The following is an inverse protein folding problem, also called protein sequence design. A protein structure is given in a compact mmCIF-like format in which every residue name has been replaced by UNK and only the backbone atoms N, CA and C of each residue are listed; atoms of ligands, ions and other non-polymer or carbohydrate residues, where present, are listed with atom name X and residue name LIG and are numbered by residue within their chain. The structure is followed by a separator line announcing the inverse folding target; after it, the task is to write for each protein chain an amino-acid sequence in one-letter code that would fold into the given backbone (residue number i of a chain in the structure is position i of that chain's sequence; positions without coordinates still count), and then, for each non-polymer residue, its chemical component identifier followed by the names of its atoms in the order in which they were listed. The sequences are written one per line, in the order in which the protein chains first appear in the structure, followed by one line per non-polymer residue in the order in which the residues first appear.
data_IF_478614576175
#
_entry.id   IF_478614576175
#
_cell.length_a   1.000
_cell.length_b   1.000
_cell.length_c   1.000
_cell.angle_alpha   90.00
_cell.angle_beta   90.00
_cell.angle_gamma   90.00
#
_symmetry.space_group_name_H-M   'P 1'
#
loop_
_entity.id
_entity.type
_entity.pdbx_description
1 polymer ?
#
# COMPACT_ATOMS: atom_id res chain seq x y z
N UNK A 1 26.85 -65.04 19.95
CA UNK A 1 27.44 -63.48 19.63
C UNK A 1 26.29 -62.37 19.42
N UNK A 2 26.65 -61.56 20.12
CA UNK A 2 25.51 -60.42 20.34
C UNK A 2 26.05 -59.42 19.17
N UNK A 3 25.07 -59.03 18.44
CA UNK A 3 24.73 -57.79 17.63
C UNK A 3 23.96 -56.77 18.55
N UNK A 4 25.27 -55.52 18.66
CA UNK A 4 24.52 -54.38 19.07
C UNK A 4 24.19 -53.41 18.02
N UNK A 5 23.04 -52.55 18.32
CA UNK A 5 23.13 -51.54 17.50
C UNK A 5 24.08 -50.59 17.31
N UNK A 6 24.24 -50.08 16.11
CA UNK A 6 25.30 -48.70 15.58
C UNK A 6 24.44 -47.47 15.98
N UNK A 7 25.09 -47.22 16.94
CA UNK A 7 24.39 -45.48 17.23
C UNK A 7 25.37 -44.81 16.34
N UNK A 8 24.71 -44.41 14.86
CA UNK A 8 24.89 -43.58 13.98
C UNK A 8 24.66 -42.11 13.36
N UNK A 9 24.19 -41.53 14.82
CA UNK A 9 24.00 -39.84 14.48
C UNK A 9 25.00 -38.94 15.23
N UNK A 10 26.24 -39.56 15.12
CA UNK A 10 27.18 -38.35 15.64
C UNK A 10 26.93 -36.63 15.15
N UNK A 11 26.78 -36.00 15.83
CA UNK A 11 26.90 -34.37 15.91
C UNK A 11 27.36 -33.88 14.54
N UNK A 12 26.22 -33.42 13.68
CA UNK A 12 26.73 -32.09 12.64
C UNK A 12 26.40 -30.56 13.34
N UNK A 13 26.91 -30.19 14.04
CA UNK A 13 27.09 -28.41 13.96
C UNK A 13 26.63 -28.11 12.71
N UNK A 14 25.44 -27.99 12.27
CA UNK A 14 25.15 -27.54 10.81
C UNK A 14 24.30 -26.48 11.19
N UNK A 15 25.22 -25.21 10.58
CA UNK A 15 24.52 -23.91 10.95
C UNK A 15 23.12 -23.54 10.91
N UNK A 16 22.88 -22.92 11.62
CA UNK A 16 21.79 -22.24 12.20
C UNK A 16 22.08 -21.13 11.23
N UNK A 17 21.39 -20.91 10.27
CA UNK A 17 21.61 -19.79 9.85
C UNK A 17 19.96 -19.69 9.73
N UNK A 18 19.92 -18.52 10.62
CA UNK A 18 18.50 -18.27 11.09
C UNK A 18 18.31 -17.56 9.74
N UNK A 19 17.46 -17.72 9.13
CA UNK A 19 17.07 -16.62 8.27
C UNK A 19 16.19 -15.86 9.06
N UNK A 20 15.90 -14.56 8.87
CA UNK A 20 15.75 -13.40 9.95
C UNK A 20 13.91 -13.65 9.16
N UNK A 21 13.14 -14.56 9.72
CA UNK A 21 11.53 -14.71 9.54
C UNK A 21 11.41 -13.35 9.05
N UNK A 22 11.45 -12.44 8.06
CA UNK A 22 10.71 -11.35 7.91
C UNK A 22 9.48 -10.91 8.24
N UNK A 23 9.14 -10.76 9.45
CA UNK A 23 8.19 -10.28 10.05
C UNK A 23 7.30 -9.71 8.85
N UNK A 24 5.97 -10.81 8.45
CA UNK A 24 5.09 -10.50 7.33
C UNK A 24 4.17 -9.43 8.00
N UNK A 25 4.68 -8.10 8.00
CA UNK A 25 3.85 -6.83 8.26
C UNK A 25 2.66 -6.61 7.37
N UNK A 26 1.77 -7.96 7.76
CA UNK A 26 0.47 -8.01 6.87
C UNK A 26 -0.75 -7.30 7.40
N UNK A 27 -0.06 -5.82 6.86
CA UNK A 27 -1.33 -4.69 6.90
C UNK A 27 -1.82 -4.57 6.27
N UNK A 28 -3.13 -4.69 6.48
CA UNK A 28 -3.97 -4.78 4.92
C UNK A 28 -4.26 -3.43 4.67
N UNK A 29 -4.36 -3.24 3.11
CA UNK A 29 -4.93 -2.42 2.84
C UNK A 29 -6.19 -1.57 3.33
N UNK A 30 -7.07 -2.29 3.85
CA UNK A 30 -8.33 -1.67 5.00
C UNK A 30 -8.18 -1.07 5.85
N UNK A 31 -7.00 -1.66 6.66
CA UNK A 31 -6.30 -1.20 7.86
C UNK A 31 -5.15 -0.19 7.55
N UNK A 32 -4.58 0.00 6.65
CA UNK A 32 -3.98 1.33 6.20
C UNK A 32 -4.79 2.62 5.85
N UNK A 33 -6.21 2.10 5.65
CA UNK A 33 -7.05 3.24 4.81
C UNK A 33 -7.40 3.76 6.62
N UNK A 34 -8.22 2.68 7.26
CA UNK A 34 -8.30 3.06 8.71
C UNK A 34 -7.52 4.27 9.22
N UNK A 35 -6.29 4.04 9.38
CA UNK A 35 -5.30 4.53 9.70
C UNK A 35 -4.82 5.94 8.58
N UNK A 36 -5.35 6.11 7.44
CA UNK A 36 -5.06 6.84 6.87
C UNK A 36 -6.39 8.41 7.14
N UNK A 37 -7.83 7.48 8.00
CA UNK A 37 -8.77 8.34 7.95
C UNK A 37 -8.48 9.66 9.00
N UNK A 38 -7.52 9.03 10.47
CA UNK A 38 -7.04 10.00 10.98
C UNK A 38 -6.41 11.42 10.66
N UNK A 39 -5.78 11.42 9.13
CA UNK A 39 -5.60 12.19 8.81
C UNK A 39 -6.38 12.91 7.44
N UNK A 40 -6.74 12.16 6.79
CA UNK A 40 -7.71 12.57 5.59
C UNK A 40 -8.95 11.96 5.93
N UNK A 41 -9.30 12.78 7.02
CA UNK A 41 -11.02 12.32 7.06
C UNK A 41 -11.81 11.94 5.60
N UNK A 42 -12.70 11.13 5.73
CA UNK A 42 -13.92 10.36 4.64
C UNK A 42 -14.64 11.73 4.89
N UNK A 43 -15.25 12.14 3.44
CA UNK A 43 -16.83 12.02 3.53
C UNK A 43 -17.41 11.45 3.72
N UNK A 44 -18.92 11.85 3.97
CA UNK A 44 -20.01 10.89 4.70
C UNK A 44 -20.07 9.66 3.60
N UNK A 45 -20.00 9.81 2.57
CA UNK A 45 -19.85 8.85 1.41
C UNK A 45 -18.76 7.58 1.49
N UNK A 46 -18.17 7.99 2.17
CA UNK A 46 -16.76 7.07 2.32
C UNK A 46 -15.67 7.33 1.53
N UNK A 47 -15.66 8.62 0.99
CA UNK A 47 -14.18 9.07 -0.13
C UNK A 47 -13.71 9.88 0.56
N UNK A 48 -12.58 9.89 0.02
CA UNK A 48 -11.25 10.61 0.63
C UNK A 48 -11.30 11.94 -0.70
N UNK A 49 -11.20 13.63 0.13
CA UNK A 49 -10.89 14.54 -0.09
C UNK A 49 -12.28 15.18 -0.63
N UNK A 50 -12.62 16.06 -1.51
CA UNK A 50 -13.36 16.72 -2.21
C UNK A 50 -14.31 16.22 -3.29
N UNK A 51 -15.22 16.20 -3.83
CA UNK A 51 -15.37 15.83 -5.15
C UNK A 51 -14.65 16.64 -6.53
N UNK A 52 -14.28 16.00 -7.43
CA UNK A 52 -13.44 16.64 -8.79
C UNK A 52 -13.95 17.35 -9.84
N UNK A 53 -13.56 17.76 -10.78
CA UNK A 53 -14.32 18.02 -11.75
C UNK A 53 -15.12 16.77 -12.29
N UNK A 54 -14.99 15.48 -12.42
CA UNK A 54 -15.57 14.01 -12.55
C UNK A 54 -16.07 13.60 -11.84
N UNK A 55 -16.90 13.00 -11.89
CA UNK A 55 -17.78 12.06 -10.94
C UNK A 55 -17.10 10.58 -10.23
N UNK A 56 -15.91 10.27 -10.81
CA UNK A 56 -14.55 9.07 -10.49
C UNK A 56 -13.24 9.64 -9.88
N UNK A 57 -13.67 11.24 -9.53
CA UNK A 57 -12.08 11.59 -9.29
C UNK A 57 -12.61 12.65 -8.26
N UNK A 58 -11.47 12.66 -7.06
CA UNK A 58 -11.96 13.38 -5.80
C UNK A 58 -10.58 14.42 -6.35
N UNK A 59 -10.23 14.77 -5.02
CA UNK A 59 -9.62 16.07 -4.66
C UNK A 59 -8.87 16.26 -3.39
N UNK A 60 -7.87 16.28 -3.11
CA UNK A 60 -7.25 16.76 -1.94
C UNK A 60 -6.30 17.94 -2.48
N UNK A 61 -6.64 18.97 -1.73
CA UNK A 61 -6.17 20.43 -1.39
C UNK A 61 -4.58 19.93 -0.48
N UNK A 62 -3.85 20.77 -0.55
CA UNK A 62 -2.95 20.93 0.11
C UNK A 62 -1.61 22.43 -0.09
N UNK A 63 -0.66 22.36 0.61
CA UNK A 63 -0.08 23.42 0.44
C UNK A 63 0.94 22.95 -0.45
N UNK A 64 1.60 21.33 0.42
CA UNK A 64 2.70 20.68 -0.81
C UNK A 64 1.94 19.67 -1.05
N UNK A 65 1.24 20.02 -2.52
CA UNK A 65 0.44 18.59 -3.04
C UNK A 65 1.97 17.23 -3.28
N UNK A 66 2.92 17.70 -3.98
CA UNK A 66 3.54 16.19 -3.65
C UNK A 66 3.82 15.75 -2.21
N UNK A 67 4.47 16.43 -1.63
CA UNK A 67 4.50 15.77 -0.28
C UNK A 67 3.64 15.35 -0.06
N UNK A 68 2.13 15.97 0.42
CA UNK A 68 0.96 15.07 0.76
C UNK A 68 0.95 13.71 -0.04
N UNK A 69 0.51 13.89 -1.37
CA UNK A 69 0.74 12.65 -1.92
C UNK A 69 1.55 11.11 -1.91
N UNK A 70 2.95 11.72 -1.67
CA UNK A 70 3.78 11.00 -0.55
C UNK A 70 3.47 9.98 0.64
N UNK A 71 2.91 11.36 1.33
CA UNK A 71 2.92 10.67 3.00
C UNK A 71 1.69 9.50 2.62
N UNK A 72 0.60 10.46 1.93
CA UNK A 72 -0.44 9.91 2.05
C UNK A 72 -0.23 8.27 1.57
N UNK A 73 0.60 8.17 0.10
CA UNK A 73 1.33 6.94 -0.31
C UNK A 73 2.09 6.51 0.52
N UNK A 74 3.07 6.69 1.53
CA UNK A 74 3.71 5.54 2.39
C UNK A 74 2.96 4.72 3.19
N UNK A 75 1.98 5.86 3.64
CA UNK A 75 0.68 5.05 4.81
C UNK A 75 0.15 3.98 3.80
N UNK A 76 -0.74 4.48 2.99
CA UNK A 76 -1.30 3.62 2.08
C UNK A 76 -0.46 1.90 1.66
N UNK A 77 0.92 1.98 1.14
CA UNK A 77 1.10 0.95 0.54
C UNK A 77 1.80 0.66 1.84
N UNK A 78 1.67 0.52 2.38
CA UNK A 78 2.80 -0.45 3.93
C UNK A 78 2.31 -1.68 3.81
N UNK A 79 3.15 -2.59 4.08
CA UNK A 79 2.70 -4.35 4.21
C UNK A 79 2.30 -5.13 2.45
N UNK A 80 2.38 -3.87 1.74
CA UNK A 80 1.92 -4.84 -0.32
C UNK A 80 3.58 -4.77 -0.80
N UNK A 81 3.69 -5.05 -1.89
CA UNK A 81 4.77 -5.34 -2.76
C UNK A 81 4.62 -4.25 -3.31
N UNK A 82 5.71 -3.25 -3.62
CA UNK A 82 5.60 -2.18 -4.41
C UNK A 82 6.32 -2.57 -5.73
N UNK A 83 6.22 -2.31 -6.32
CA UNK A 83 6.69 -2.08 -8.21
C UNK A 83 7.09 -1.03 -8.80
N UNK A 84 7.38 -0.73 -9.68
CA UNK A 84 7.38 0.72 -10.72
C UNK A 84 6.62 0.60 -11.96
N UNK A 85 5.79 1.39 -12.27
CA UNK A 85 4.87 1.11 -13.20
C UNK A 85 5.92 1.48 -14.91
N UNK A 86 5.32 0.90 -15.31
CA UNK A 86 6.51 0.06 -16.98
C UNK A 86 6.84 1.77 -17.65
N UNK A 87 5.97 2.99 -17.24
CA UNK A 87 6.36 4.28 -17.63
C UNK A 87 7.06 4.91 -16.94
N UNK A 88 7.67 4.40 -16.10
CA UNK A 88 8.17 5.15 -14.64
C UNK A 88 7.68 6.01 -14.11
N UNK A 89 6.66 6.73 -14.18
CA UNK A 89 5.95 7.96 -14.15
C UNK A 89 5.20 8.16 -13.06
N UNK A 90 5.34 6.78 -11.81
CA UNK A 90 4.91 6.31 -10.49
C UNK A 90 5.15 4.66 -9.92
N UNK A 91 4.53 4.33 -9.16
CA UNK A 91 4.63 2.98 -8.53
C UNK A 91 2.93 2.62 -8.46
N UNK A 92 3.15 1.55 -8.38
CA UNK A 92 1.88 0.71 -7.83
C UNK A 92 2.40 -0.33 -6.60
N UNK A 93 1.49 -0.90 -5.66
CA UNK A 93 1.55 -1.85 -4.90
C UNK A 93 -0.09 -2.74 -4.54
N UNK A 94 0.79 -3.76 -4.61
CA UNK A 94 -0.33 -5.15 -4.40
C UNK A 94 -0.11 -6.15 -3.00
N UNK A 95 -1.39 -5.98 -2.85
CA UNK A 95 -1.70 -6.62 -1.75
C UNK A 95 -1.73 -8.29 -1.37
N UNK A 96 -1.69 -9.06 -0.67
CA UNK A 96 -2.03 -10.21 -0.72
C UNK A 96 -3.32 -10.55 -0.88
N UNK A 97 -4.19 -9.72 -0.28
CA UNK A 97 -5.62 -9.77 -0.81
C UNK A 97 -6.22 -9.93 -2.36
N UNK A 98 -4.83 -9.20 -2.80
CA UNK A 98 -5.73 -8.51 -4.52
C UNK A 98 -5.93 -7.48 -4.04
N UNK A 99 -5.99 -6.22 -3.45
CA UNK A 99 -5.86 -5.40 -3.30
C UNK A 99 -4.76 -4.63 -4.13
N UNK A 100 -5.19 -3.83 -4.47
CA UNK A 100 -4.01 -2.53 -5.58
C UNK A 100 -4.32 -1.10 -5.55
N UNK A 101 -2.80 -0.46 -5.31
CA UNK A 101 -3.46 0.51 -5.61
C UNK A 101 -1.94 1.65 -6.42
N UNK A 102 -2.22 2.42 -6.84
CA UNK A 102 -1.28 3.12 -7.75
C UNK A 102 -0.91 4.52 -7.57
N UNK A 103 0.25 4.98 -7.22
CA UNK A 103 0.88 6.41 -6.92
C UNK A 103 1.10 6.93 -8.21
N UNK A 104 0.90 7.74 -9.31
CA UNK A 104 1.48 8.46 -10.30
C UNK A 104 2.08 10.00 -9.85
N UNK A 105 3.08 9.88 -9.89
CA UNK A 105 4.18 10.86 -9.74
C UNK A 105 3.59 12.58 -10.61
N UNK A 106 3.85 11.72 -11.99
CA UNK A 106 3.39 12.40 -13.00
C UNK A 106 1.98 12.29 -13.90
N UNK A 107 1.27 13.00 -14.31
CA UNK A 107 0.12 12.79 -14.43
C UNK A 107 -0.12 13.70 -15.74
N UNK A 108 -1.74 13.41 -16.78
CA UNK A 108 -1.47 14.62 -17.54
C UNK A 108 -1.89 15.88 -17.37
N UNK A 109 -1.98 16.21 -15.46
CA UNK A 109 -2.55 17.09 -15.32
C UNK A 109 -1.03 17.35 -14.71
N UNK A 110 -0.99 19.08 -15.34
CA UNK A 110 0.31 19.74 -14.22
C UNK A 110 0.57 19.35 -13.16
N UNK A 111 1.34 19.25 -12.28
CA UNK A 111 1.99 19.59 -10.92
C UNK A 111 0.29 19.02 -10.11
N UNK A 112 -0.28 17.68 -10.41
CA UNK A 112 -1.30 16.93 -10.00
C UNK A 112 -1.01 15.84 -9.91
N UNK A 113 -0.02 15.12 -9.14
CA UNK A 113 0.25 13.80 -8.34
C UNK A 113 -1.08 13.16 -8.36
N UNK A 114 -1.51 11.62 -8.64
CA UNK A 114 -2.33 11.10 -8.25
C UNK A 114 -2.45 9.65 -7.62
N UNK A 115 -3.34 9.37 -6.71
CA UNK A 115 -3.68 7.91 -6.35
C UNK A 115 -4.67 7.29 -6.27
N UNK A 116 -4.53 6.02 -7.13
CA UNK A 116 -5.97 5.38 -7.07
C UNK A 116 -5.72 4.15 -6.46
N UNK A 117 -7.19 3.94 -5.59
CA UNK A 117 -7.00 2.97 -4.65
C UNK A 117 -8.09 1.77 -5.14
N UNK A 118 -7.77 0.67 -5.65
CA UNK A 118 -8.91 -0.55 -5.62
C UNK A 118 -8.75 -2.04 -4.27
N UNK A 119 -9.54 -1.88 -3.59
CA UNK A 119 -9.82 -2.94 -2.69
C UNK A 119 -10.95 -4.21 -2.99
N UNK A 120 -9.84 -4.78 -3.47
CA UNK A 120 -10.74 -6.05 -3.52
C UNK A 120 -11.98 -6.88 -3.11
N UNK A 121 -11.82 -7.46 -1.59
CA UNK A 121 -12.67 -7.48 -1.05
C UNK A 121 -13.14 -6.27 0.05
N UNK A 122 -13.69 -5.76 -0.90
CA UNK A 122 -14.24 -4.26 0.02
C UNK A 122 -15.85 -4.26 0.83
N UNK A 123 -15.40 -4.88 2.07
CA UNK A 123 -16.42 -5.13 2.89
C UNK A 123 -16.77 -3.73 4.00
N UNK A 124 -15.94 -2.51 3.64
CA UNK A 124 -16.21 -1.38 4.07
C UNK A 124 -17.04 -0.32 3.53
N UNK A 125 -17.63 0.62 3.78
CA UNK A 125 -18.14 1.42 3.14
C UNK A 125 -17.23 2.39 2.24
N UNK A 126 -16.51 2.13 2.78
CA UNK A 126 -15.09 2.75 1.66
C UNK A 126 -15.42 2.80 0.12
N UNK A 127 -15.35 3.89 -0.37
CA UNK A 127 -15.28 4.09 -2.14
C UNK A 127 -13.98 4.16 -2.80
N UNK A 128 -13.70 3.14 -3.77
CA UNK A 128 -12.54 2.68 -4.60
C UNK A 128 -12.96 4.37 -5.53
N UNK A 129 -11.56 5.53 -5.25
CA UNK A 129 -11.86 6.67 -6.64
C UNK A 129 -10.26 6.88 -6.52
N UNK A 130 -9.65 7.76 -7.65
CA UNK A 130 -9.03 8.40 -8.33
C UNK A 130 -8.64 9.42 -7.60
N UNK A 131 -7.80 10.11 -6.84
CA UNK A 131 -7.43 11.03 -5.81
C UNK A 131 -6.39 11.97 -6.02
N UNK A 132 -6.57 12.91 -6.94
CA UNK A 132 -5.49 14.09 -7.45
C UNK A 132 -5.35 15.20 -5.88
N UNK A 133 -4.20 15.17 -6.29
CA UNK A 133 -3.40 16.00 -5.04
C UNK A 133 -3.56 17.29 -5.72
N UNK A 134 -3.69 18.82 -5.06
CA UNK A 134 -3.72 19.49 -5.92
C UNK A 134 -3.08 20.72 -5.01
N UNK A 135 -2.49 21.53 -5.27
CA UNK A 135 -1.75 23.11 -4.45
C UNK A 135 -3.22 23.90 -4.16
N UNK A 136 -2.98 23.99 -2.78
CA UNK A 136 -4.24 24.78 -2.09
C UNK A 136 -3.86 26.31 -2.73
N UNK A 137 -4.95 26.83 -3.47
CA UNK A 137 -4.98 28.51 -3.94
C UNK A 137 -4.81 29.70 -2.64
#
# INVERSE_FOLDING_TARGET
MSKKPSDLFSNTIGDKIAHPQQELNLASIQENIRQLTKDYPLSPGGEFGKAGKSSGVRVIEANDQFKTAQDFWLKLSKGGEELYLPNKKGKKVIFPDGSISTYRIITSTKNSPAIEIYVYHNNSKIKMKKIHFVRKD
#
